data_IF_196151389559
#
_entry.id   IF_196151389559
#
_cell.length_a   1.000
_cell.length_b   1.000
_cell.length_c   1.000
_cell.angle_alpha   90.00
_cell.angle_beta   90.00
_cell.angle_gamma   90.00
#
_symmetry.space_group_name_H-M   'P 1'
#
loop_
_entity.id
_entity.type
_entity.pdbx_description
1 polymer ?
#
# COMPACT_ATOMS: atom_id res chain seq x y z
N UNK A 1 -0.90 -26.80 -5.12
CA UNK A 1 -1.22 -25.56 -4.25
C UNK A 1 -0.71 -24.70 -5.88
N UNK A 2 0.25 -24.46 -6.47
CA UNK A 2 0.32 -24.08 -7.39
C UNK A 2 -0.37 -23.92 -8.32
N UNK A 3 -0.75 -24.52 -8.90
CA UNK A 3 -2.32 -24.45 -9.88
C UNK A 3 -3.22 -23.64 -9.37
N UNK A 4 -3.18 -23.52 -8.63
CA UNK A 4 -4.47 -23.11 -7.66
C UNK A 4 -4.10 -21.59 -7.61
N UNK A 5 -2.93 -20.90 -7.23
CA UNK A 5 -2.58 -19.87 -7.17
C UNK A 5 -2.37 -19.13 -8.38
N UNK A 6 -1.79 -19.97 -9.38
CA UNK A 6 -1.57 -19.48 -11.02
C UNK A 6 -3.31 -19.26 -11.34
N UNK A 7 -4.54 -19.71 -11.08
CA UNK A 7 -5.44 -19.74 -11.48
C UNK A 7 -6.55 -18.26 -10.81
N UNK A 8 -5.67 -18.58 -9.52
CA UNK A 8 -6.33 -17.07 -8.83
C UNK A 8 -5.89 -15.75 -9.05
N UNK A 9 -4.30 -16.04 -9.44
CA UNK A 9 -3.84 -15.08 -9.93
C UNK A 9 -4.61 -14.05 -11.48
N UNK A 10 -4.95 -14.99 -12.23
CA UNK A 10 -5.89 -14.29 -13.34
C UNK A 10 -6.87 -13.61 -12.86
N UNK A 11 -7.87 -13.71 -11.88
CA UNK A 11 -8.74 -12.82 -11.55
C UNK A 11 -8.37 -11.77 -10.90
N UNK A 12 -6.74 -12.07 -10.17
CA UNK A 12 -6.85 -10.44 -8.99
C UNK A 12 -6.15 -8.98 -10.55
N UNK A 13 -6.05 -9.78 -11.80
CA UNK A 13 -6.20 -8.25 -12.72
C UNK A 13 -7.40 -8.16 -12.80
N UNK A 14 -8.32 -8.76 -12.97
CA UNK A 14 -9.75 -8.33 -13.05
C UNK A 14 -10.14 -6.74 -11.65
N UNK A 15 -9.89 -7.55 -10.48
CA UNK A 15 -9.86 -7.26 -9.46
C UNK A 15 -9.64 -5.61 -9.41
N UNK A 16 -7.98 -5.17 -9.84
CA UNK A 16 -7.48 -4.04 -9.99
C UNK A 16 -8.14 -3.16 -11.13
N UNK A 17 -8.80 -3.84 -11.63
CA UNK A 17 -9.20 -2.62 -12.96
C UNK A 17 -10.58 -2.54 -12.44
N UNK A 18 -11.31 -3.37 -11.57
CA UNK A 18 -12.76 -2.90 -10.76
C UNK A 18 -12.23 -2.17 -9.70
N UNK A 19 -10.98 -2.08 -9.02
CA UNK A 19 -10.65 -1.08 -7.77
C UNK A 19 -10.50 0.12 -8.66
N UNK A 20 -9.75 -0.09 -9.59
CA UNK A 20 -9.66 1.59 -10.17
C UNK A 20 -10.66 2.56 -10.47
N UNK A 21 -11.41 1.18 -11.51
CA UNK A 21 -13.34 1.64 -11.51
C UNK A 21 -13.82 2.41 -10.98
N UNK A 22 -14.17 1.67 -9.26
CA UNK A 22 -14.86 2.05 -8.13
C UNK A 22 -14.07 3.64 -7.43
N UNK A 23 -12.85 3.24 -7.53
CA UNK A 23 -12.34 4.69 -6.97
C UNK A 23 -12.18 6.17 -7.91
N UNK A 24 -12.35 5.63 -9.11
CA UNK A 24 -12.90 6.69 -10.30
C UNK A 24 -13.97 6.96 -9.90
N UNK A 25 -15.20 6.26 -9.79
CA UNK A 25 -16.62 6.45 -9.49
C UNK A 25 -16.73 7.57 -8.46
N UNK A 26 -15.94 6.90 -7.21
CA UNK A 26 -15.59 7.88 -5.65
C UNK A 26 -15.20 9.21 -6.04
N UNK A 27 -14.38 9.90 -6.71
CA UNK A 27 -13.74 10.86 -7.27
C UNK A 27 -14.52 11.77 -8.10
N UNK A 28 -15.19 10.84 -9.21
CA UNK A 28 -16.09 11.91 -10.17
C UNK A 28 -17.70 12.17 -9.53
N UNK A 29 -17.52 11.37 -8.02
CA UNK A 29 -19.10 11.48 -7.44
C UNK A 29 -19.03 12.93 -6.57
N UNK A 30 -17.39 12.66 -5.91
CA UNK A 30 -16.69 13.79 -4.98
C UNK A 30 -17.08 15.40 -6.62
N UNK A 31 -16.07 15.27 -7.33
CA UNK A 31 -16.26 16.52 -8.43
C UNK A 31 -17.75 16.89 -8.45
N UNK A 32 -18.41 15.95 -9.06
CA UNK A 32 -20.16 16.55 -9.66
C UNK A 32 -20.60 16.80 -8.17
N UNK A 33 -20.36 16.67 -7.05
CA UNK A 33 -21.48 16.87 -5.93
C UNK A 33 -20.58 18.62 -5.53
N UNK A 34 -19.38 18.66 -6.15
CA UNK A 34 -18.49 20.33 -5.62
C UNK A 34 -19.18 20.79 -6.66
N UNK A 35 -19.68 20.33 -7.58
CA UNK A 35 -20.17 21.11 -9.16
C UNK A 35 -22.14 21.39 -9.31
N UNK A 36 -22.49 21.12 -8.11
CA UNK A 36 -23.57 21.04 -8.16
C UNK A 36 -24.80 20.34 -9.32
N UNK A 37 -24.41 18.78 -9.87
CA UNK A 37 -24.92 18.15 -10.78
C UNK A 37 -26.15 17.67 -9.84
N UNK A 38 -26.60 17.18 -10.82
CA UNK A 38 -28.21 16.70 -10.43
C UNK A 38 -28.34 15.73 -9.50
N UNK A 39 -29.20 15.43 -8.49
CA UNK A 39 -29.28 14.20 -7.39
C UNK A 39 -29.70 12.70 -8.03
N UNK A 40 -30.38 12.64 -8.95
CA UNK A 40 -30.21 11.98 -9.72
C UNK A 40 -29.28 11.02 -10.37
N UNK A 41 -28.43 11.86 -11.17
CA UNK A 41 -26.97 11.35 -11.82
C UNK A 41 -26.12 11.25 -10.69
N UNK A 42 -26.10 12.06 -9.63
CA UNK A 42 -24.71 10.94 -7.85
C UNK A 42 -25.67 9.90 -7.40
N UNK A 43 -26.85 9.65 -7.53
CA UNK A 43 -27.23 8.36 -7.16
C UNK A 43 -27.07 7.19 -8.23
N UNK A 44 -27.41 7.57 -9.41
CA UNK A 44 -26.28 6.29 -10.32
C UNK A 44 -24.73 6.28 -10.19
N UNK A 45 -24.11 7.32 -9.70
CA UNK A 45 -22.85 7.02 -9.87
C UNK A 45 -22.25 5.79 -8.50
N UNK A 46 -22.89 6.92 -7.50
CA UNK A 46 -23.00 5.77 -6.26
C UNK A 46 -23.48 3.86 -6.42
N UNK A 47 -24.40 4.12 -7.00
CA UNK A 47 -24.78 2.52 -7.38
C UNK A 47 -23.78 1.74 -8.16
N UNK A 48 -23.39 2.67 -8.74
CA UNK A 48 -22.31 2.19 -9.81
C UNK A 48 -20.87 1.65 -9.03
N UNK A 49 -20.84 2.18 -8.36
CA UNK A 49 -19.74 2.11 -7.28
C UNK A 49 -20.03 1.02 -6.01
N UNK A 50 -21.09 1.20 -5.60
CA UNK A 50 -21.34 -0.14 -4.98
C UNK A 50 -21.35 -1.51 -5.57
N UNK A 51 -21.95 -1.36 -6.80
CA UNK A 51 -21.51 -2.91 -7.81
C UNK A 51 -20.52 -3.06 -8.04
N UNK A 52 -19.51 -2.10 -8.41
CA UNK A 52 -18.24 -2.31 -8.70
C UNK A 52 -17.18 -3.10 -7.46
N UNK A 53 -17.85 -2.13 -6.37
CA UNK A 53 -17.24 -2.52 -4.57
C UNK A 53 -17.42 -4.29 -4.57
N UNK A 54 -19.41 -4.47 -4.79
CA UNK A 54 -19.75 -6.02 -4.14
C UNK A 54 -18.68 -6.72 -5.30
N UNK A 55 -18.41 -6.09 -7.11
CA UNK A 55 -17.68 -7.33 -7.88
C UNK A 55 -16.42 -7.72 -6.88
N UNK A 56 -15.60 -6.19 -7.02
CA UNK A 56 -14.26 -6.57 -6.32
C UNK A 56 -14.27 -7.83 -5.20
N UNK A 57 -15.03 -7.87 -4.17
CA UNK A 57 -15.52 -8.78 -3.05
C UNK A 57 -15.16 -10.49 -3.67
N UNK A 58 -16.39 -10.64 -4.54
CA UNK A 58 -16.29 -11.84 -5.16
C UNK A 58 -15.00 -12.27 -6.27
N UNK A 59 -14.54 -11.37 -6.64
CA UNK A 59 -13.15 -11.34 -7.24
C UNK A 59 -11.82 -11.81 -6.05
N UNK A 60 -12.29 -11.50 -5.07
CA UNK A 60 -11.46 -11.70 -3.69
C UNK A 60 -11.31 -13.11 -2.93
N UNK A 61 -12.40 -14.04 -3.42
CA UNK A 61 -12.71 -15.65 -2.43
C UNK A 61 -11.84 -16.31 -3.44
N UNK A 62 -11.32 -16.53 -1.86
CA UNK A 62 -9.98 -17.78 -1.83
C UNK A 62 -8.86 -16.76 -1.88
N UNK A 63 -8.64 -15.37 -1.82
CA UNK A 63 -7.38 -14.71 -1.79
C UNK A 63 -6.62 -14.96 -0.15
N UNK A 64 -8.00 -15.35 0.91
CA UNK A 64 -7.49 -15.90 2.22
C UNK A 64 -6.34 -16.73 2.30
N UNK A 65 -6.39 -17.91 1.54
CA UNK A 65 -5.94 -19.04 1.13
C UNK A 65 -4.31 -18.88 0.77
N UNK A 66 -4.77 -18.02 -0.45
CA UNK A 66 -3.18 -17.36 -1.31
C UNK A 66 -2.63 -16.39 -0.11
N UNK A 67 -3.09 -15.49 0.60
CA UNK A 67 -2.04 -14.98 1.47
C UNK A 67 -1.79 -16.00 2.58
N UNK A 68 -2.16 -16.92 2.95
CA UNK A 68 -1.73 -17.61 4.18
C UNK A 68 -0.74 -18.33 3.37
N UNK A 69 -0.96 -19.26 2.29
CA UNK A 69 0.78 -19.64 1.66
C UNK A 69 1.45 -18.84 1.12
N UNK A 70 1.40 -17.36 0.88
CA UNK A 70 2.39 -16.30 1.20
C UNK A 70 2.99 -16.42 2.45
N UNK A 71 2.47 -16.05 3.40
CA UNK A 71 2.70 -16.15 4.57
C UNK A 71 4.06 -17.46 5.33
N UNK A 72 3.24 -18.54 4.74
CA UNK A 72 4.04 -20.01 4.55
C UNK A 72 5.46 -19.80 3.95
N UNK A 73 5.44 -19.16 2.97
CA UNK A 73 6.46 -19.16 2.27
C UNK A 73 7.73 -18.17 2.16
N UNK A 74 6.86 -16.81 3.35
CA UNK A 74 7.77 -15.37 4.11
C UNK A 74 8.52 -15.94 5.18
N UNK A 75 8.03 -17.68 5.88
CA UNK A 75 9.37 -17.94 7.17
C UNK A 75 10.42 -18.67 6.85
N UNK A 76 10.21 -18.87 5.25
CA UNK A 76 11.62 -19.27 4.92
C UNK A 76 12.41 -18.18 4.13
N UNK A 77 12.35 -16.89 4.81
CA UNK A 77 13.44 -15.94 4.59
C UNK A 77 14.36 -16.22 5.26
N UNK A 78 15.78 -15.50 4.93
CA UNK A 78 16.62 -15.02 5.45
C UNK A 78 16.86 -14.39 7.02
N UNK A 79 16.38 -12.92 5.99
CA UNK A 79 16.62 -12.32 7.33
C UNK A 79 15.46 -11.90 7.90
N UNK A 80 15.48 -11.43 9.46
CA UNK A 80 14.44 -12.13 10.47
C UNK A 80 13.59 -11.12 10.71
N UNK A 81 14.33 -9.57 10.26
CA UNK A 81 12.92 -8.29 10.00
C UNK A 81 12.51 -8.57 8.81
N UNK A 82 12.64 -8.73 8.03
CA UNK A 82 11.77 -8.81 6.93
C UNK A 82 11.03 -10.18 7.08
N UNK A 83 11.09 -11.03 7.10
CA UNK A 83 10.66 -12.29 7.75
C UNK A 83 9.87 -11.72 8.30
N UNK A 84 9.47 -11.45 9.49
CA UNK A 84 8.63 -10.87 10.50
C UNK A 84 7.93 -9.79 10.17
N UNK A 85 8.22 -9.02 9.03
CA UNK A 85 7.48 -7.66 8.73
C UNK A 85 6.19 -8.44 7.84
N UNK A 86 7.16 -9.57 6.79
CA UNK A 86 6.27 -9.66 5.90
C UNK A 86 5.10 -10.83 5.95
N UNK A 87 5.73 -12.02 6.79
CA UNK A 87 4.61 -13.08 7.56
C UNK A 87 3.50 -12.66 8.44
N UNK A 88 3.60 -11.08 9.43
CA UNK A 88 2.96 -10.75 9.56
C UNK A 88 2.17 -10.20 9.10
N UNK A 89 2.37 -9.36 7.40
CA UNK A 89 1.35 -8.37 6.98
C UNK A 89 0.70 -9.64 6.26
N UNK A 90 1.43 -10.46 5.77
CA UNK A 90 0.58 -11.32 4.63
C UNK A 90 -0.23 -12.44 6.14
N UNK A 91 -0.61 -12.55 6.70
CA UNK A 91 -1.35 -13.22 7.99
C UNK A 91 -2.65 -11.86 8.13
N UNK A 92 -2.07 -10.80 8.69
CA UNK A 92 -3.05 -9.94 8.48
C UNK A 92 -3.93 -9.61 7.28
N UNK A 93 -3.82 -9.78 6.36
CA UNK A 93 -3.93 -9.74 4.71
C UNK A 93 -4.73 -10.94 4.91
N UNK A 94 -4.45 -12.31 5.26
CA UNK A 94 -5.47 -13.52 5.20
C UNK A 94 -6.89 -13.12 6.25
N UNK A 95 -6.47 -12.65 7.81
CA UNK A 95 -7.46 -12.27 8.48
C UNK A 95 -8.55 -10.91 7.62
N UNK A 96 -7.73 -10.07 6.60
CA UNK A 96 -8.87 -8.93 6.13
C UNK A 96 -9.48 -9.85 4.96
N UNK A 97 -9.31 -10.51 4.18
CA UNK A 97 -9.93 -11.42 3.56
C UNK A 97 -10.73 -12.63 3.82
N UNK A 98 -10.79 -12.70 4.49
CA UNK A 98 -11.73 -13.48 5.77
C UNK A 98 -12.76 -12.99 5.92
N UNK A 99 -12.64 -11.67 6.92
CA UNK A 99 -13.73 -11.03 6.85
C UNK A 99 -14.61 -9.96 5.88
N UNK A 100 -13.88 -10.01 4.84
CA UNK A 100 -14.11 -9.58 3.21
C UNK A 100 -15.29 -10.57 2.79
N UNK A 101 -14.74 -12.20 2.76
CA UNK A 101 -15.67 -13.02 2.28
C UNK A 101 -17.49 -12.88 3.15
N UNK A 102 -16.67 -12.80 4.21
CA UNK A 102 -18.08 -13.15 4.92
C UNK A 102 -18.96 -11.41 4.95
N UNK A 103 -18.43 -10.45 4.65
CA UNK A 103 -18.71 -8.94 4.55
C UNK A 103 -19.63 -9.34 3.15
N UNK A 104 -19.26 -9.93 2.06
CA UNK A 104 -19.60 -10.73 0.55
C UNK A 104 -20.65 -11.43 0.90
N UNK A 105 -20.99 -12.56 2.07
CA UNK A 105 -21.89 -13.45 2.21
C UNK A 105 -23.08 -13.02 2.98
N UNK A 106 -22.96 -11.86 3.99
CA UNK A 106 -23.80 -11.26 4.20
C UNK A 106 -24.78 -10.50 3.40
N UNK A 107 -24.07 -9.97 2.24
CA UNK A 107 -24.78 -8.50 1.34
C UNK A 107 -25.27 -9.61 0.31
N UNK A 108 -24.87 -10.85 0.01
CA UNK A 108 -25.59 -11.56 -0.86
C UNK A 108 -27.12 -12.39 -0.21
N UNK A 109 -27.20 -12.46 1.15
CA UNK A 109 -27.99 -12.84 1.52
C UNK A 109 -28.06 -13.91 2.04
N UNK A 110 -27.24 -14.77 2.18
CA UNK A 110 -26.11 -15.99 2.76
C UNK A 110 -26.15 -15.70 4.50
N UNK A 111 -26.73 -14.89 4.77
CA UNK A 111 -26.16 -14.61 6.79
C UNK A 111 -27.12 -12.99 7.00
N UNK A 112 -28.26 -13.82 6.71
CA UNK A 112 -29.48 -12.90 6.99
C UNK A 112 -29.31 -11.62 8.54
N UNK A 113 -28.41 -11.64 9.63
CA UNK A 113 -27.90 -11.18 11.06
C UNK A 113 -26.76 -11.02 10.86
N UNK A 114 -25.67 -10.42 10.09
CA UNK A 114 -24.56 -10.31 10.17
C UNK A 114 -24.67 -8.54 10.69
N UNK A 115 -23.58 -8.63 11.31
CA UNK A 115 -23.29 -6.71 11.91
C UNK A 115 -22.60 -6.15 10.45
N UNK A 116 -22.37 -5.97 9.39
CA UNK A 116 -21.89 -5.00 8.04
C UNK A 116 -21.08 -4.25 9.25
N UNK A 117 -21.19 -3.29 9.93
CA UNK A 117 -20.38 -2.04 10.73
C UNK A 117 -19.26 -3.18 11.33
N UNK A 118 -19.33 -4.19 12.10
CA UNK A 118 -18.40 -4.52 12.97
C UNK A 118 -17.32 -5.45 12.55
N UNK A 119 -18.14 -6.09 11.37
CA UNK A 119 -17.39 -6.79 10.09
C UNK A 119 -16.50 -5.80 9.48
N UNK A 120 -16.87 -4.86 9.08
CA UNK A 120 -16.48 -3.39 8.29
C UNK A 120 -15.08 -3.39 9.03
N UNK A 121 -15.31 -3.10 9.67
CA UNK A 121 -14.61 -2.11 10.93
C UNK A 121 -13.52 -3.25 11.20
N UNK A 122 -13.39 -4.59 11.74
CA UNK A 122 -12.36 -5.35 12.20
C UNK A 122 -11.44 -5.54 10.83
N UNK A 123 -11.93 -5.88 9.18
CA UNK A 123 -11.18 -6.08 8.18
C UNK A 123 -10.57 -4.57 8.28
N UNK A 124 -11.05 -3.69 7.96
CA UNK A 124 -10.41 -2.11 8.03
C UNK A 124 -9.38 -2.13 9.11
N UNK A 125 -9.29 -2.36 10.23
CA UNK A 125 -8.09 -2.80 11.13
C UNK A 125 -6.89 -3.80 10.74
N UNK A 126 -7.19 -4.87 10.04
CA UNK A 126 -6.31 -5.94 9.78
C UNK A 126 -5.49 -5.41 8.81
N UNK A 127 -6.43 -4.71 7.51
CA UNK A 127 -5.87 -3.93 6.57
C UNK A 127 -4.60 -3.14 6.63
N UNK A 128 -5.05 -2.35 7.69
CA UNK A 128 -4.47 -1.55 8.52
C UNK A 128 -2.78 -1.40 9.14
N UNK A 129 -3.00 -2.66 9.88
CA UNK A 129 -1.88 -3.46 10.06
C UNK A 129 -0.77 -3.93 9.10
N UNK A 130 -1.55 -4.27 8.22
CA UNK A 130 -1.14 -5.16 7.11
C UNK A 130 -0.11 -4.09 6.26
N UNK A 131 -0.67 -2.86 5.70
CA UNK A 131 0.16 -1.75 5.13
C UNK A 131 0.71 -0.85 6.29
N UNK A 132 0.96 -1.05 7.49
CA UNK A 132 2.36 -0.64 8.54
C UNK A 132 3.03 -1.12 8.42
N UNK A 133 3.01 -3.10 8.33
CA UNK A 133 4.02 -4.13 8.27
C UNK A 133 4.69 -3.95 7.00
N UNK A 134 4.15 -3.89 5.57
CA UNK A 134 4.53 -3.57 4.43
C UNK A 134 5.18 -2.23 4.30
N UNK A 135 4.70 -1.12 5.20
CA UNK A 135 5.81 0.22 5.05
C UNK A 135 6.77 0.18 6.16
N UNK A 136 6.89 -0.83 7.00
CA UNK A 136 8.02 -1.41 7.94
C UNK A 136 9.20 -1.64 7.38
N UNK A 137 8.50 -2.72 6.12
CA UNK A 137 9.49 -3.40 5.65
C UNK A 137 10.25 -2.67 4.10
N UNK A 138 9.63 -1.79 3.94
CA UNK A 138 9.95 -0.43 2.42
C UNK A 138 10.89 0.25 3.24
N UNK A 139 10.71 0.52 4.39
CA UNK A 139 11.45 1.41 5.32
C UNK A 139 12.74 0.49 5.57
N UNK A 140 12.97 -0.60 5.62
CA UNK A 140 13.75 -1.14 6.29
C UNK A 140 14.68 -1.84 5.16
N UNK A 141 14.09 -1.95 3.96
CA UNK A 141 15.03 -1.98 3.04
C UNK A 141 15.52 -0.87 2.03
N UNK A 142 14.84 0.25 2.37
CA UNK A 142 15.32 1.56 2.25
C UNK A 142 16.89 1.88 2.92
N UNK A 143 16.69 1.44 4.65
CA UNK A 143 17.66 1.90 5.50
C UNK A 143 19.04 1.28 5.07
N UNK A 144 18.57 -0.15 4.83
CA UNK A 144 19.66 -1.41 3.94
C UNK A 144 20.11 -1.11 2.54
N UNK A 145 19.64 -0.26 2.20
CA UNK A 145 20.16 -0.05 0.81
C UNK A 145 21.19 1.62 0.98
N UNK A 146 20.61 2.30 1.85
CA UNK A 146 21.15 3.89 1.74
C UNK A 146 22.33 3.26 2.66
N UNK A 147 22.68 2.09 3.76
CA UNK A 147 23.82 2.08 4.35
C UNK A 147 24.70 1.53 3.27
N UNK A 148 24.25 0.58 2.54
CA UNK A 148 25.53 -0.26 1.23
C UNK A 148 25.78 0.52 0.59
N UNK A 149 25.23 1.86 -0.14
CA UNK A 149 25.52 3.26 -0.95
C UNK A 149 26.34 4.25 -0.31
N UNK A 150 26.59 4.43 1.07
CA UNK A 150 27.23 4.96 1.89
C UNK A 150 28.48 4.12 1.77
N UNK A 151 28.47 3.06 2.46
CA UNK A 151 29.77 2.31 2.33
C UNK A 151 30.54 2.03 1.40
N UNK A 152 30.26 1.99 -0.02
CA UNK A 152 30.53 2.06 -1.09
C UNK A 152 31.07 3.52 -1.41
N UNK A 153 30.45 4.80 -0.86
CA UNK A 153 31.03 5.72 -1.42
C UNK A 153 32.05 6.01 -0.21
N UNK A 154 31.92 5.67 0.80
CA UNK A 154 32.61 6.18 2.10
C UNK A 154 34.54 4.98 1.50
N UNK A 155 34.21 3.76 1.10
CA UNK A 155 35.68 3.24 0.43
C UNK A 155 36.18 3.62 -1.10
N UNK A 156 35.55 4.27 -1.70
CA UNK A 156 35.68 5.62 -2.80
C UNK A 156 36.49 6.98 -2.03
N UNK A 157 35.51 7.39 -1.55
CA UNK A 157 36.21 8.91 -0.88
C UNK A 157 37.49 8.72 0.05
N UNK A 158 37.81 7.58 0.42
CA UNK A 158 38.93 7.59 1.73
C UNK A 158 39.82 7.35 1.19
N UNK A 159 40.61 8.05 -0.08
CA UNK A 159 41.59 8.33 -0.62
C UNK A 159 41.55 10.01 -0.66
N UNK A 160 41.09 10.76 -0.14
CA UNK A 160 40.75 12.26 -0.05
C UNK A 160 40.49 13.24 0.94
N UNK A 161 41.27 13.62 2.08
CA UNK A 161 41.31 14.59 2.79
C UNK A 161 41.13 14.22 4.00
N UNK A 162 42.39 14.21 5.24
CA UNK A 162 42.40 15.57 5.52
C UNK A 162 41.47 16.50 7.10
N UNK A 163 42.12 16.20 7.84
CA UNK A 163 40.99 16.63 9.13
C UNK A 163 41.41 18.06 9.74
N UNK A 164 40.15 18.50 9.40
CA UNK A 164 40.01 20.59 10.07
C UNK A 164 38.79 20.53 11.08
N UNK A 165 38.91 21.11 12.44
CA UNK A 165 38.75 21.46 13.57
C UNK A 165 37.31 22.25 13.47
N UNK A 166 36.37 21.84 14.41
CA UNK A 166 35.59 22.81 15.01
C UNK A 166 35.61 23.77 15.59
N UNK A 167 34.68 25.16 15.27
CA UNK A 167 34.04 25.95 15.88
C UNK A 167 32.78 26.45 15.05
N UNK A 168 31.82 25.83 16.26
CA UNK A 168 30.53 25.74 16.10
C UNK A 168 29.24 27.04 17.18
N UNK A 169 28.82 27.99 16.22
CA UNK A 169 28.37 28.57 16.07
C UNK A 169 26.38 28.05 16.33
N UNK A 170 25.49 28.18 16.56
CA UNK A 170 24.13 27.72 16.98
C UNK A 170 23.49 27.93 15.80
N UNK A 171 23.53 29.28 14.64
CA UNK A 171 23.48 29.46 13.34
C UNK A 171 24.14 28.34 12.97
N UNK A 172 25.23 28.09 12.74
CA UNK A 172 25.72 26.89 11.78
C UNK A 172 25.66 25.46 12.07
N UNK A 173 24.79 25.08 13.16
CA UNK A 173 24.43 24.17 13.44
C UNK A 173 23.13 23.28 12.75
N UNK A 174 21.80 24.61 12.91
CA UNK A 174 20.97 24.53 12.12
C UNK A 174 21.15 24.24 10.27
N UNK A 175 22.45 24.84 9.99
CA UNK A 175 22.44 25.04 8.52
C UNK A 175 22.97 23.44 8.55
N UNK A 176 24.02 23.27 9.20
CA UNK A 176 24.91 21.65 8.83
C UNK A 176 23.67 20.60 9.59
N UNK A 177 22.62 21.04 9.99
CA UNK A 177 21.24 19.79 10.30
C UNK A 177 20.52 20.00 9.11
N UNK A 178 19.88 21.19 8.40
CA UNK A 178 19.51 21.20 7.18
C UNK A 178 20.34 20.63 5.80
N UNK A 179 21.65 21.12 5.88
CA UNK A 179 22.54 20.28 4.75
C UNK A 179 22.87 18.64 4.88
N UNK A 180 22.43 18.32 6.08
CA UNK A 180 22.30 16.75 6.16
C UNK A 180 21.44 15.94 6.01
N UNK A 181 20.31 16.73 6.53
CA UNK A 181 19.24 16.57 6.12
C UNK A 181 18.60 16.33 4.49
N UNK A 182 19.25 17.40 3.60
CA UNK A 182 18.71 17.69 2.31
C UNK A 182 19.74 16.14 1.62
N UNK A 183 21.06 15.89 2.21
CA UNK A 183 21.56 14.81 1.58
C UNK A 183 21.67 13.52 1.81
N UNK A 184 20.70 13.36 3.07
CA UNK A 184 19.59 12.28 3.07
C UNK A 184 18.71 12.08 2.00
N UNK A 185 18.42 13.15 1.78
CA UNK A 185 16.94 13.15 0.97
C UNK A 185 17.71 12.80 -0.55
N UNK A 186 18.46 13.32 -0.58
CA UNK A 186 19.08 13.26 -1.85
C UNK A 186 19.77 11.27 -1.89
N UNK A 187 20.21 10.98 -1.20
CA UNK A 187 21.18 9.96 -0.74
C UNK A 187 18.93 8.78 -0.92
N UNK A 188 18.68 9.24 -0.14
CA UNK A 188 17.14 8.70 -0.14
C UNK A 188 16.30 8.28 -1.84
N UNK A 189 16.26 9.77 -2.52
CA UNK A 189 15.83 10.12 -3.65
C UNK A 189 16.83 8.87 -5.03
N UNK A 190 17.65 9.01 -4.51
CA UNK A 190 18.53 8.32 -5.66
C UNK A 190 18.79 6.76 -5.66
N UNK A 191 18.76 6.08 -3.91
CA UNK A 191 18.07 5.05 -3.86
C UNK A 191 16.89 4.90 -4.35
N UNK A 192 15.92 5.56 -4.34
CA UNK A 192 14.43 5.17 -4.70
C UNK A 192 14.37 5.25 -5.85
N UNK A 193 15.73 5.87 -6.81
CA UNK A 193 15.12 5.96 -8.04
C UNK A 193 16.06 4.68 -8.82
N UNK A 194 17.27 4.25 -8.23
CA UNK A 194 17.53 3.17 -8.51
C UNK A 194 16.64 1.80 -8.09
N UNK A 195 16.00 1.79 -7.73
CA UNK A 195 15.37 0.71 -7.02
C UNK A 195 13.70 0.97 -7.24
N UNK A 196 13.24 1.03 -9.10
CA UNK A 196 11.82 1.61 -8.92
C UNK A 196 10.50 0.50 -8.10
N UNK A 197 11.64 -1.21 -8.61
CA UNK A 197 10.08 -1.80 -7.44
C UNK A 197 9.69 -1.00 -6.64
N UNK A 198 10.85 -0.86 -5.23
CA UNK A 198 10.42 -0.52 -4.05
C UNK A 198 9.74 0.85 -3.68
N UNK A 199 10.20 2.06 -5.19
CA UNK A 199 9.14 2.84 -4.85
C UNK A 199 8.26 2.50 -5.19
N UNK A 200 7.76 1.90 -6.13
CA UNK A 200 6.19 1.73 -6.33
C UNK A 200 5.56 1.09 -5.30
N UNK A 201 6.27 0.17 -4.68
CA UNK A 201 5.60 -0.44 -3.56
C UNK A 201 5.30 0.23 -2.02
N UNK A 202 6.06 1.39 -1.95
CA UNK A 202 6.51 2.51 -1.21
C UNK A 202 4.95 3.58 -1.38
N UNK A 203 4.76 3.79 -2.61
CA UNK A 203 4.15 4.39 -3.19
C UNK A 203 2.84 4.22 -3.03
N UNK A 204 2.49 2.86 -3.29
CA UNK A 204 1.32 2.74 -3.50
C UNK A 204 0.62 2.12 -1.79
N UNK A 205 1.34 1.65 -1.00
CA UNK A 205 1.04 1.23 0.42
C UNK A 205 0.93 2.82 1.17
N UNK A 206 1.60 3.93 1.15
CA UNK A 206 1.70 5.03 1.48
C UNK A 206 -0.16 5.95 0.61
N UNK A 207 -0.31 5.74 -0.65
CA UNK A 207 -1.95 6.11 -0.62
C UNK A 207 -2.80 4.95 -0.21
N UNK A 208 -2.31 3.67 -0.28
CA UNK A 208 -3.01 3.08 0.47
C UNK A 208 -3.56 3.47 1.79
N UNK A 209 -2.63 3.67 2.77
CA UNK A 209 -2.91 3.96 4.25
C UNK A 209 -4.29 5.00 4.34
N UNK A 210 -4.26 5.84 3.53
CA UNK A 210 -5.47 6.91 4.12
C UNK A 210 -7.00 5.79 3.60
N UNK A 211 -6.90 5.19 3.32
CA UNK A 211 -8.41 4.14 3.01
C UNK A 211 -8.88 3.78 4.22
N UNK A 212 -7.95 2.53 4.83
CA UNK A 212 -8.26 2.51 6.61
C UNK A 212 -8.38 3.70 7.51
N UNK A 213 -7.56 4.21 7.07
CA UNK A 213 -7.73 5.46 8.40
C UNK A 213 -8.75 6.64 8.20
N UNK A 214 -9.68 6.57 6.77
CA UNK A 214 -11.01 7.49 6.69
C UNK A 214 -11.88 6.46 7.52
N UNK A 215 -11.77 4.86 6.94
CA UNK A 215 -12.99 4.06 7.62
C UNK A 215 -12.88 3.66 8.62
N UNK A 216 -12.03 4.00 9.98
CA UNK A 216 -11.69 3.88 10.90
C UNK A 216 -11.96 5.37 11.98
N UNK A 217 -12.39 6.20 11.16
CA UNK A 217 -12.67 7.12 11.86
C UNK A 217 -11.61 8.00 12.40
N UNK A 218 -10.19 7.77 12.15
CA UNK A 218 -8.99 8.25 12.72
C UNK A 218 -8.45 9.52 11.81
N UNK A 219 -8.74 9.73 10.85
CA UNK A 219 -8.17 10.71 10.02
C UNK A 219 -9.75 11.06 9.17
N UNK A 220 -10.51 12.04 9.19
CA UNK A 220 -11.10 12.59 8.26
C UNK A 220 -10.67 13.37 7.22
N UNK A 221 -10.76 12.13 6.09
CA UNK A 221 -10.45 12.99 4.53
C UNK A 221 -11.58 13.16 3.97
N UNK A 222 -11.28 14.18 3.06
CA UNK A 222 -12.50 14.33 1.86
C UNK A 222 -12.57 12.61 0.80
N UNK A 223 -13.74 12.60 0.79
CA UNK A 223 -14.23 11.62 0.03
C UNK A 223 -13.38 11.35 -1.34
N UNK A 224 -13.06 12.91 -1.72
CA UNK A 224 -12.68 12.65 -3.41
C UNK A 224 -10.80 12.66 -2.90
N UNK A 225 -10.26 12.72 -2.28
CA UNK A 225 -8.63 12.59 -1.48
C UNK A 225 -8.71 11.01 -1.57
N UNK A 226 -9.45 10.33 -0.66
CA UNK A 226 -9.38 9.45 -0.34
C UNK A 226 -9.67 8.14 -2.27
N UNK A 227 -11.00 8.61 -2.70
CA UNK A 227 -10.75 8.77 -4.39
C UNK A 227 -9.87 8.53 -5.16
N UNK A 228 -8.90 9.39 -4.82
CA UNK A 228 -7.64 10.43 -5.53
C UNK A 228 -6.26 8.96 -5.06
N UNK A 229 -6.43 8.89 -3.86
CA UNK A 229 -5.65 7.63 -2.92
C UNK A 229 -5.47 6.14 -3.93
N UNK A 230 -6.65 5.85 -3.47
CA UNK A 230 -7.26 5.01 -4.11
C UNK A 230 -7.42 4.47 -5.34
N UNK A 231 -7.42 5.27 -6.29
CA UNK A 231 -7.16 5.61 -7.86
C UNK A 231 -5.60 5.39 -8.16
N UNK A 232 -5.02 6.23 -7.55
CA UNK A 232 -3.30 6.17 -8.19
C UNK A 232 -2.73 5.01 -7.57
N UNK A 233 -2.94 4.06 -6.11
CA UNK A 233 -2.82 2.73 -5.99
C UNK A 233 -3.57 1.73 -6.52
N UNK A 234 -3.99 1.80 -7.42
CA UNK A 234 -4.48 0.97 -8.81
C UNK A 234 -3.94 0.79 -9.46
N UNK A 235 -3.65 2.17 -9.95
CA UNK A 235 -2.85 2.94 -11.44
C UNK A 235 -1.70 1.73 -11.26
N UNK A 236 -1.11 2.38 -9.83
CA UNK A 236 0.15 1.72 -9.71
C UNK A 236 0.30 0.24 -9.38
N UNK A 237 -0.70 -0.45 -9.03
CA UNK A 237 -1.04 -1.63 -9.25
C UNK A 237 -1.46 -2.59 -10.14
N UNK A 238 -1.93 -2.32 -11.33
CA UNK A 238 -1.81 -2.34 -12.97
C UNK A 238 -0.69 -1.97 -13.42
N UNK A 239 0.07 -0.90 -13.25
CA UNK A 239 1.35 -1.06 -14.05
C UNK A 239 2.41 -2.05 -13.54
N UNK A 240 2.40 -2.61 -12.12
CA UNK A 240 3.64 -3.66 -12.19
C UNK A 240 3.03 -4.59 -12.12
N UNK A 241 1.74 -5.23 -12.43
CA UNK A 241 1.54 -6.43 -13.63
C UNK A 241 2.06 -6.63 -14.83
N UNK A 242 1.04 -5.10 -15.75
CA UNK A 242 1.95 -4.69 -16.91
C UNK A 242 3.49 -5.03 -17.36
N UNK A 243 4.80 -4.37 -16.37
CA UNK A 243 5.68 -4.74 -15.89
C UNK A 243 6.11 -5.78 -14.94
N UNK A 244 6.71 -6.94 -15.18
CA UNK A 244 6.81 -7.63 -14.28
C UNK A 244 8.29 -7.59 -13.88
N UNK A 245 9.31 -6.66 -14.11
CA UNK A 245 10.46 -6.01 -14.22
C UNK A 245 10.03 -4.84 -12.76
N UNK A 246 8.91 -4.48 -12.66
CA UNK A 246 8.60 -3.61 -11.71
C UNK A 246 7.85 -4.13 -11.17
N UNK A 247 8.18 -5.25 -10.25
CA UNK A 247 7.18 -6.33 -9.09
C UNK A 247 8.70 -6.83 -8.21
N UNK A 248 8.23 -5.79 -7.15
CA UNK A 248 9.56 -6.13 -6.16
C UNK A 248 9.36 -7.63 -5.73
N UNK A 249 10.23 -8.54 -6.11
CA UNK A 249 10.44 -10.09 -5.23
C UNK A 249 11.08 -9.81 -3.95
N UNK A 250 10.74 -10.15 -2.84
CA UNK A 250 11.16 -10.50 -1.16
C UNK A 250 12.35 -11.23 -2.00
#
# INVERSE_FOLDING_TARGET
>A
MDSWVRFSAQSQAKERVFRAAQYACTLLGYALQKNGAGPDFLARIKQLEAHLSLGRKLFRLGNSADALEAAKRAIHLSDIVLRFCITVSHLNRAMYFACDNILWAGKSGLVPHMDHEKWSQRSFRYYLFALIMNLSRDAYEIRLLMERETNSKSQKGSCRNGPSSPGEDPNHRFQQLALKLKLQLALLAQVLRNNPPLLLDLMKNACDIFIPLDKLGMYKTSSGFVGLCGLTSSILSILAILHPWLKLKP
#
